data_IF_705641768703
#
_entry.id   IF_705641768703
#
_cell.length_a   1.000
_cell.length_b   1.000
_cell.length_c   1.000
_cell.angle_alpha   90.00
_cell.angle_beta   90.00
_cell.angle_gamma   90.00
#
_symmetry.space_group_name_H-M   'P 1'
#
loop_
_entity.id
_entity.type
_entity.pdbx_description
1 polymer ?
#
# COMPACT_ATOMS: atom_id res chain seq x y z
N UNK A 1 -36.93 58.90 11.35
CA UNK A 1 -35.99 58.38 10.00
C UNK A 1 -35.24 57.00 10.79
N UNK A 2 -35.61 56.07 10.64
CA UNK A 2 -34.40 54.52 11.00
C UNK A 2 -33.75 54.73 10.48
N UNK A 3 -32.36 54.17 10.95
CA UNK A 3 -31.51 53.59 9.83
C UNK A 3 -31.42 51.75 9.79
N UNK A 4 -31.77 51.73 8.46
CA UNK A 4 -32.25 50.13 8.33
C UNK A 4 -30.70 49.37 7.67
N UNK A 5 -29.46 50.18 7.94
CA UNK A 5 -28.28 49.52 6.75
C UNK A 5 -27.67 49.04 8.32
N UNK A 6 -27.75 48.25 9.31
CA UNK A 6 -26.76 47.61 10.49
C UNK A 6 -27.10 45.95 10.50
N UNK A 7 -28.75 46.24 10.31
CA UNK A 7 -29.28 44.65 10.06
C UNK A 7 -28.62 43.82 9.00
N UNK A 8 -28.54 44.37 7.98
CA UNK A 8 -28.49 43.25 6.87
C UNK A 8 -27.09 42.58 6.20
N UNK A 9 -26.14 43.75 6.85
CA UNK A 9 -24.57 42.94 6.91
C UNK A 9 -24.53 42.20 7.90
N UNK A 10 -24.72 41.74 8.97
CA UNK A 10 -24.94 40.86 10.02
C UNK A 10 -25.48 39.88 9.68
N UNK A 11 -26.98 39.79 9.14
CA UNK A 11 -27.58 39.11 7.86
C UNK A 11 -27.11 37.88 6.87
N UNK A 12 -26.21 39.15 6.12
CA UNK A 12 -25.77 38.17 5.29
C UNK A 12 -24.34 37.55 5.60
N UNK A 13 -23.73 37.82 6.41
CA UNK A 13 -22.49 36.93 7.02
C UNK A 13 -23.28 35.92 8.27
N UNK A 14 -24.35 35.75 8.60
CA UNK A 14 -24.67 34.38 8.73
C UNK A 14 -25.13 34.00 7.76
N UNK A 15 -25.93 34.17 6.76
CA UNK A 15 -26.45 33.21 5.55
C UNK A 15 -25.44 32.64 5.07
N UNK A 16 -24.48 33.91 4.60
CA UNK A 16 -23.21 32.82 3.54
C UNK A 16 -22.17 31.96 4.96
N UNK A 17 -22.24 32.13 5.85
CA UNK A 17 -21.94 30.91 6.61
C UNK A 17 -22.74 29.49 7.45
N UNK A 18 -24.23 30.19 7.11
CA UNK A 18 -24.93 28.70 7.10
C UNK A 18 -24.69 28.07 5.29
N UNK A 19 -24.92 28.35 4.31
CA UNK A 19 -24.75 27.75 3.21
C UNK A 19 -23.74 27.54 2.55
N UNK A 20 -22.31 27.93 3.51
CA UNK A 20 -21.04 27.22 3.26
C UNK A 20 -21.12 25.95 4.35
N UNK A 21 -21.08 25.81 5.53
CA UNK A 21 -21.97 24.83 6.42
C UNK A 21 -22.44 23.51 5.54
N UNK A 22 -23.68 23.94 5.35
CA UNK A 22 -24.31 22.77 4.44
C UNK A 22 -23.85 22.36 3.10
N UNK A 23 -23.30 23.02 2.00
CA UNK A 23 -21.95 22.96 1.22
C UNK A 23 -20.69 22.08 1.97
N UNK A 24 -20.14 21.78 2.60
CA UNK A 24 -19.29 21.29 3.27
C UNK A 24 -19.72 19.81 4.07
N UNK A 25 -20.83 19.95 4.96
CA UNK A 25 -22.13 18.97 5.17
C UNK A 25 -22.33 17.69 4.11
N UNK A 26 -22.50 18.13 3.08
CA UNK A 26 -22.92 17.34 2.06
C UNK A 26 -21.76 16.90 1.29
N UNK A 27 -20.91 17.77 0.97
CA UNK A 27 -19.79 17.27 0.52
C UNK A 27 -18.99 16.21 1.51
N UNK A 28 -18.47 16.11 2.49
CA UNK A 28 -18.31 15.34 3.75
C UNK A 28 -19.44 14.01 3.68
N UNK A 29 -20.24 14.20 3.24
CA UNK A 29 -21.36 12.52 3.49
C UNK A 29 -21.33 12.12 2.37
N UNK A 30 -21.25 12.97 1.01
CA UNK A 30 -20.91 12.21 -0.15
C UNK A 30 -19.48 11.35 0.01
N UNK A 31 -18.25 12.16 0.00
CA UNK A 31 -17.27 11.86 -0.29
C UNK A 31 -17.48 10.51 1.27
N UNK A 32 -17.14 10.57 2.09
CA UNK A 32 -17.36 9.35 3.00
C UNK A 32 -18.16 8.55 2.76
N UNK A 33 -19.77 8.54 1.81
CA UNK A 33 -20.35 7.31 1.76
C UNK A 33 -20.32 6.72 0.66
N UNK A 34 -19.14 7.24 -0.50
CA UNK A 34 -18.47 6.77 -1.67
C UNK A 34 -17.26 5.96 -1.20
N UNK A 35 -16.58 6.45 -0.13
CA UNK A 35 -15.60 5.34 0.99
C UNK A 35 -16.02 4.55 1.55
N UNK A 36 -16.90 4.49 2.19
CA UNK A 36 -17.80 3.41 2.83
C UNK A 36 -18.31 2.57 1.75
N UNK A 37 -18.99 2.78 0.91
CA UNK A 37 -19.29 1.29 -0.25
C UNK A 37 -18.01 0.84 -0.93
N UNK A 38 -16.82 1.45 -0.84
CA UNK A 38 -15.65 1.48 -1.35
C UNK A 38 -15.07 0.45 -0.28
N UNK A 39 -15.35 0.32 1.01
CA UNK A 39 -14.86 -0.31 1.93
C UNK A 39 -15.50 -1.54 2.08
N UNK A 40 -16.83 -1.29 1.83
CA UNK A 40 -17.73 -2.99 2.14
C UNK A 40 -17.40 -3.45 0.83
N UNK A 41 -17.28 -2.96 -0.52
CA UNK A 41 -16.91 -3.74 -1.53
C UNK A 41 -15.63 -4.28 -1.51
N UNK A 42 -14.42 -3.91 -1.13
CA UNK A 42 -13.38 -4.29 -0.22
C UNK A 42 -13.22 -5.61 0.49
N UNK A 43 -14.00 -5.22 1.39
CA UNK A 43 -14.41 -6.22 2.40
C UNK A 43 -15.33 -7.41 1.87
N UNK A 44 -15.71 -7.10 0.73
CA UNK A 44 -16.71 -8.45 0.23
C UNK A 44 -15.92 -9.19 -0.26
N UNK A 45 -15.03 -8.64 -0.99
CA UNK A 45 -13.89 -9.57 -2.19
C UNK A 45 -12.79 -9.86 -1.19
N UNK A 46 -12.91 -9.62 -0.33
CA UNK A 46 -11.29 -10.15 0.65
C UNK A 46 -12.51 -11.29 1.63
N UNK A 47 -13.55 -11.19 2.42
CA UNK A 47 -14.20 -12.39 2.67
C UNK A 47 -14.32 -13.43 1.77
N UNK A 48 -15.13 -12.76 0.21
CA UNK A 48 -15.41 -13.58 -0.56
C UNK A 48 -14.22 -14.91 -1.20
N UNK A 49 -13.16 -13.87 -1.23
CA UNK A 49 -11.33 -14.97 -1.27
C UNK A 49 -11.03 -15.83 -0.24
N UNK A 50 -11.83 -15.44 1.11
CA UNK A 50 -11.33 -16.09 2.02
C UNK A 50 -12.15 -17.02 2.51
N UNK A 51 -13.89 -17.08 1.87
CA UNK A 51 -14.42 -18.10 1.92
C UNK A 51 -14.97 -18.85 1.13
N UNK A 52 -14.23 -18.79 0.02
CA UNK A 52 -14.53 -19.21 -1.57
C UNK A 52 -14.04 -21.14 -1.64
N UNK A 53 -15.28 -21.46 -1.72
CA UNK A 53 -15.45 -23.08 -1.74
C UNK A 53 -14.73 -23.83 -2.75
N UNK A 54 -14.63 -22.81 -3.69
CA UNK A 54 -13.92 -23.17 -5.35
C UNK A 54 -12.46 -23.54 -5.33
N UNK A 55 -11.50 -23.40 -4.13
CA UNK A 55 -10.15 -23.95 -4.13
C UNK A 55 -9.09 -22.94 -4.31
N UNK A 56 -10.03 -21.46 -4.33
CA UNK A 56 -9.10 -20.23 -4.44
C UNK A 56 -8.49 -20.13 -3.74
N UNK A 57 -9.12 -20.05 -2.34
CA UNK A 57 -7.92 -20.14 -1.11
C UNK A 57 -6.62 -20.66 -1.27
N UNK A 58 -6.75 -22.08 -1.62
CA UNK A 58 -5.44 -22.75 -1.62
C UNK A 58 -4.11 -22.43 -3.02
N UNK A 59 -5.11 -21.66 -3.95
CA UNK A 59 -3.83 -21.07 -5.12
C UNK A 59 -3.75 -19.86 -4.39
N UNK A 60 -4.22 -19.00 -3.64
CA UNK A 60 -3.89 -17.77 -2.84
C UNK A 60 -2.68 -17.95 -1.67
N UNK A 61 -3.12 -19.46 -0.80
CA UNK A 61 -2.29 -19.54 0.27
C UNK A 61 -0.63 -20.22 -0.45
N UNK A 62 -0.89 -20.86 -1.42
CA UNK A 62 0.14 -21.50 -2.15
C UNK A 62 1.47 -19.91 -2.52
N UNK A 63 0.61 -19.00 -2.44
CA UNK A 63 1.87 -17.69 -2.80
C UNK A 63 1.44 -16.45 -1.48
N UNK A 64 2.89 -16.83 -0.94
CA UNK A 64 2.43 -16.03 0.31
C UNK A 64 2.16 -14.25 0.46
N UNK A 65 2.70 -13.48 -1.16
CA UNK A 65 2.41 -12.59 -1.04
C UNK A 65 0.65 -12.11 -1.39
N UNK A 66 -0.03 -13.35 -2.03
CA UNK A 66 -1.51 -13.11 -2.55
C UNK A 66 -1.89 -13.63 -1.13
N UNK A 67 -1.54 -14.41 0.12
CA UNK A 67 -1.98 -14.62 0.73
C UNK A 67 -2.16 -13.20 2.26
N UNK A 68 -1.19 -12.71 1.88
CA UNK A 68 -0.57 -11.22 2.61
C UNK A 68 -1.77 -10.00 1.68
N UNK A 69 -1.79 -10.07 0.35
CA UNK A 69 -2.23 -8.90 0.24
C UNK A 69 -3.78 -9.28 0.71
N UNK A 70 -4.27 -10.61 0.92
CA UNK A 70 -5.78 -10.74 1.39
C UNK A 70 -6.28 -9.77 2.59
N UNK A 71 -5.12 -10.21 3.24
CA UNK A 71 -5.77 -10.02 4.84
C UNK A 71 -5.22 -8.50 4.68
N UNK A 72 -4.15 -8.18 3.77
CA UNK A 72 -4.34 -6.12 3.81
C UNK A 72 -5.24 -5.71 2.95
N UNK A 73 -6.21 -6.05 2.45
CA UNK A 73 -7.20 -5.81 1.53
C UNK A 73 -8.07 -6.06 2.82
N UNK A 74 -8.45 -6.96 3.30
CA UNK A 74 -9.46 -7.21 4.64
C UNK A 74 -9.40 -5.59 5.42
N UNK A 75 -8.34 -6.03 6.30
CA UNK A 75 -7.74 -4.54 7.25
C UNK A 75 -8.05 -3.34 6.48
N UNK A 76 -7.41 -2.91 5.64
CA UNK A 76 -7.63 -1.74 4.49
C UNK A 76 -9.12 -1.55 4.54
N UNK A 77 -10.13 -2.56 3.67
CA UNK A 77 -11.33 -2.63 3.63
C UNK A 77 -12.44 -2.50 4.89
N UNK A 78 -11.82 -2.80 6.14
CA UNK A 78 -12.47 -2.65 7.32
C UNK A 78 -12.34 -1.10 8.04
N UNK A 79 -11.10 -0.45 7.66
CA UNK A 79 -10.88 0.45 8.02
C UNK A 79 -11.82 1.74 7.13
N UNK A 80 -11.58 1.65 6.03
CA UNK A 80 -12.19 2.62 4.77
C UNK A 80 -13.74 2.61 5.10
N UNK A 81 -14.36 1.40 5.26
CA UNK A 81 -16.04 0.83 6.02
C UNK A 81 -16.29 1.70 7.66
N UNK A 82 -14.85 2.02 7.92
CA UNK A 82 -15.38 2.24 9.66
C UNK A 82 -15.45 3.55 9.22
N UNK A 83 -14.31 4.39 8.46
CA UNK A 83 -14.14 5.62 8.46
C UNK A 83 -15.60 6.31 8.19
N UNK A 84 -15.46 6.01 7.13
CA UNK A 84 -16.87 6.21 5.80
C UNK A 84 -18.35 6.17 6.65
N UNK A 85 -18.30 5.01 8.06
CA UNK A 85 -19.69 5.04 8.55
C UNK A 85 -19.56 6.19 8.82
N UNK A 86 -18.79 6.38 9.75
CA UNK A 86 -18.40 7.36 11.10
C UNK A 86 -18.63 8.82 11.03
N UNK A 87 -17.34 9.26 9.66
CA UNK A 87 -17.96 10.49 8.80
C UNK A 87 -19.22 10.55 8.06
N UNK A 88 -19.91 9.69 7.45
CA UNK A 88 -21.18 9.70 6.96
C UNK A 88 -22.25 10.24 8.01
N UNK A 89 -22.05 9.26 9.66
CA UNK A 89 -23.02 9.56 10.65
C UNK A 89 -22.81 10.93 11.38
N UNK A 90 -21.70 10.62 11.34
CA UNK A 90 -21.40 12.25 11.95
C UNK A 90 -21.50 13.44 11.53
N UNK A 91 -21.60 13.42 9.89
CA UNK A 91 -22.18 14.43 9.41
C UNK A 91 -23.88 14.93 9.19
N UNK A 92 -24.73 13.67 8.94
CA UNK A 92 -25.89 13.53 8.77
C UNK A 92 -26.50 13.94 10.69
N UNK A 93 -25.83 13.27 11.61
CA UNK A 93 -26.75 13.42 12.75
C UNK A 93 -26.34 14.11 13.69
N UNK A 94 -25.13 14.77 13.31
CA UNK A 94 -24.48 16.14 13.90
C UNK A 94 -24.26 16.06 14.71
N UNK A 95 -23.59 14.72 15.30
CA UNK A 95 -23.28 14.62 16.76
C UNK A 95 -21.44 14.60 16.46
N UNK A 96 -21.68 15.78 17.57
CA UNK A 96 -20.26 16.13 17.65
C UNK A 96 -18.87 15.17 18.27
N UNK A 97 -19.60 13.96 19.08
CA UNK A 97 -18.77 12.86 19.51
C UNK A 97 -18.47 11.79 18.24
N UNK A 98 -19.37 11.48 17.64
CA UNK A 98 -19.22 10.99 16.80
C UNK A 98 -17.94 11.83 15.29
N UNK A 99 -18.08 12.71 15.44
CA UNK A 99 -17.14 13.52 14.58
C UNK A 99 -16.45 14.06 15.29
N UNK A 100 -15.96 14.35 16.33
CA UNK A 100 -14.76 13.58 17.20
C UNK A 100 -13.70 12.98 16.90
N UNK A 101 -14.23 11.63 16.81
CA UNK A 101 -13.91 10.21 16.96
C UNK A 101 -13.10 10.23 15.39
N UNK A 102 -14.22 10.94 14.30
CA UNK A 102 -13.47 10.83 13.26
C UNK A 102 -12.27 11.37 13.15
N UNK A 103 -12.51 12.54 13.27
CA UNK A 103 -11.30 13.03 13.18
C UNK A 103 -10.13 12.71 14.40
N UNK A 104 -10.27 11.97 15.28
CA UNK A 104 -9.00 11.33 15.87
C UNK A 104 -8.73 10.58 15.43
N UNK A 105 -9.61 9.48 14.61
CA UNK A 105 -9.17 8.20 13.87
C UNK A 105 -8.00 8.89 12.70
N UNK A 106 -8.59 9.68 12.12
CA UNK A 106 -8.17 10.57 10.74
C UNK A 106 -6.41 11.26 11.15
N UNK A 107 -6.32 12.06 12.46
CA UNK A 107 -4.99 12.48 13.02
C UNK A 107 -4.24 11.13 13.57
N UNK A 108 -4.40 10.06 13.93
CA UNK A 108 -3.78 8.66 14.30
C UNK A 108 -3.52 7.94 12.63
N UNK A 109 -4.20 7.96 11.66
CA UNK A 109 -4.05 7.48 10.51
C UNK A 109 -2.55 8.53 10.30
N UNK A 110 -2.99 9.64 9.96
CA UNK A 110 -1.70 10.65 9.11
C UNK A 110 -0.80 10.71 10.32
N UNK A 111 -0.53 10.30 11.09
CA UNK A 111 0.55 11.06 12.20
C UNK A 111 1.39 8.86 11.49
N UNK A 112 0.53 7.99 11.93
CA UNK A 112 1.15 6.99 11.20
C UNK A 112 1.57 6.62 9.72
N UNK A 113 0.72 7.62 9.01
CA UNK A 113 2.09 7.37 7.49
C UNK A 113 2.67 8.33 7.47
N UNK A 114 2.82 9.95 8.21
CA UNK A 114 4.16 10.37 8.55
C UNK A 114 5.00 9.59 9.07
N UNK A 115 5.06 8.52 10.16
CA UNK A 115 6.05 8.35 10.54
C UNK A 115 6.51 6.68 9.71
N UNK A 116 5.47 5.73 8.98
CA UNK A 116 6.00 4.97 7.95
C UNK A 116 6.79 6.40 6.52
N UNK A 117 6.54 7.16 6.32
CA UNK A 117 7.12 8.22 5.64
C UNK A 117 8.91 8.44 5.77
N UNK A 118 9.00 8.81 6.79
CA UNK A 118 9.83 9.11 7.42
C UNK A 118 11.30 7.64 7.86
N UNK A 119 10.14 7.02 8.02
CA UNK A 119 10.90 5.34 8.11
C UNK A 119 11.49 4.90 7.08
N UNK A 120 10.85 5.38 5.94
CA UNK A 120 11.35 4.53 4.37
C UNK A 120 12.00 5.67 4.28
N UNK A 121 12.25 6.70 4.39
CA UNK A 121 13.27 7.84 3.99
C UNK A 121 14.24 7.31 4.61
N UNK A 122 14.41 7.22 6.25
CA UNK A 122 15.89 6.82 6.64
C UNK A 122 16.25 5.58 6.30
N UNK A 123 15.58 5.08 6.08
CA UNK A 123 15.80 3.27 5.70
C UNK A 123 16.77 3.35 4.11
N UNK A 124 15.86 3.97 3.42
CA UNK A 124 16.63 4.06 2.25
C UNK A 124 17.96 5.12 2.10
N UNK A 125 18.24 6.21 3.01
CA UNK A 125 18.99 6.63 3.28
C UNK A 125 20.43 5.76 3.09
N UNK A 126 20.49 5.05 5.02
CA UNK A 126 20.75 4.14 5.39
C UNK A 126 21.22 2.96 4.18
N UNK A 127 20.72 2.73 3.46
CA UNK A 127 20.99 1.91 2.23
C UNK A 127 21.83 2.24 1.22
N UNK A 128 21.16 3.41 0.45
CA UNK A 128 22.07 3.88 -0.35
C UNK A 128 23.83 4.27 0.51
N UNK A 129 24.00 4.81 1.71
CA UNK A 129 25.52 4.94 2.59
C UNK A 129 25.72 3.53 2.65
N UNK A 130 25.34 2.19 2.73
CA UNK A 130 25.95 1.09 3.38
C UNK A 130 26.05 0.44 2.18
N UNK A 131 25.98 0.66 0.84
CA UNK A 131 25.71 0.01 -0.23
C UNK A 131 27.95 -0.30 -0.66
N UNK A 132 28.33 0.58 0.42
CA UNK A 132 29.69 -0.20 -0.15
C UNK A 132 30.30 -0.88 1.13
N UNK A 133 29.38 -1.35 2.37
CA UNK A 133 30.43 -2.20 3.23
C UNK A 133 29.19 -3.59 3.36
N UNK A 134 29.73 -4.61 3.36
CA UNK A 134 29.21 -5.85 3.73
C UNK A 134 27.70 -6.31 3.90
N UNK A 135 27.24 -7.48 3.82
CA UNK A 135 26.83 -8.51 4.10
C UNK A 135 26.38 -8.55 5.26
N UNK A 136 25.49 -7.55 5.67
CA UNK A 136 24.42 -7.83 6.71
C UNK A 136 22.89 -7.43 6.29
N UNK A 137 22.21 -8.16 5.55
CA UNK A 137 20.46 -8.19 5.14
C UNK A 137 19.87 -9.22 6.27
N UNK A 138 19.62 -8.98 7.08
CA UNK A 138 18.87 -9.78 8.36
C UNK A 138 18.31 -10.66 6.89
N UNK A 139 18.16 -12.17 7.72
CA UNK A 139 17.76 -13.59 7.39
C UNK A 139 16.51 -13.78 7.01
N UNK A 140 15.96 -12.69 7.07
CA UNK A 140 14.40 -12.97 6.52
C UNK A 140 14.32 -12.76 4.31
N UNK A 141 15.50 -12.60 4.14
CA UNK A 141 16.16 -12.85 2.57
C UNK A 141 16.08 -13.86 2.26
N UNK A 142 16.13 -14.89 2.91
CA UNK A 142 16.77 -16.38 2.57
C UNK A 142 15.45 -17.37 2.79
N UNK A 143 14.59 -16.54 3.00
CA UNK A 143 13.28 -17.75 2.85
C UNK A 143 12.64 -17.34 1.36
N UNK A 144 12.58 -16.52 0.85
CA UNK A 144 12.74 -15.99 -0.30
C UNK A 144 13.18 -16.43 -1.88
N UNK A 145 12.97 -17.79 -2.23
CA UNK A 145 14.19 -17.43 -2.94
C UNK A 145 13.74 -18.22 -4.38
N UNK A 146 12.46 -18.85 -4.91
CA UNK A 146 11.70 -19.56 -5.37
C UNK A 146 11.10 -18.28 -5.93
N UNK A 147 9.91 -18.11 -5.42
CA UNK A 147 8.89 -16.58 -5.92
C UNK A 147 9.45 -15.42 -6.13
N UNK A 148 10.37 -15.07 -5.97
CA UNK A 148 11.19 -13.75 -6.08
C UNK A 148 11.54 -13.83 -7.11
N UNK A 149 12.25 -15.13 -7.56
CA UNK A 149 13.20 -15.52 -8.90
C UNK A 149 12.08 -15.56 -10.00
N UNK A 150 11.07 -16.31 -9.86
CA UNK A 150 9.72 -16.21 -10.84
C UNK A 150 9.43 -14.80 -10.96
N UNK A 151 9.18 -14.38 -10.30
CA UNK A 151 8.61 -12.29 -9.79
C UNK A 151 9.07 -11.63 -10.76
N UNK A 152 10.64 -11.01 -10.72
CA UNK A 152 11.22 -10.15 -10.60
C UNK A 152 12.51 -10.85 -11.94
N UNK A 153 12.10 -12.00 -12.78
CA UNK A 153 13.27 -12.33 -13.81
C UNK A 153 14.95 -12.47 -13.16
N UNK A 154 15.03 -12.66 -12.30
CA UNK A 154 16.62 -12.85 -12.02
C UNK A 154 16.64 -14.11 -11.86
N UNK A 155 18.08 -13.88 -11.41
CA UNK A 155 19.05 -14.78 -10.73
C UNK A 155 20.09 -14.97 -9.50
N UNK A 156 20.27 -15.33 -8.78
CA UNK A 156 21.16 -15.23 -7.43
C UNK A 156 21.37 -13.80 -6.55
N UNK A 157 21.68 -13.74 -6.18
CA UNK A 157 21.44 -12.30 -5.13
C UNK A 157 22.14 -11.11 -6.13
N UNK A 158 23.58 -11.55 -6.56
CA UNK A 158 24.11 -10.29 -6.99
C UNK A 158 24.08 -11.20 -8.39
N UNK A 159 24.30 -12.26 -9.20
CA UNK A 159 24.46 -12.57 -10.55
C UNK A 159 23.78 -13.61 -10.51
N UNK A 160 23.81 -14.63 -11.45
CA UNK A 160 24.05 -16.10 -11.72
C UNK A 160 25.64 -17.02 -11.11
N UNK A 161 26.19 -16.32 -10.99
CA UNK A 161 27.82 -16.83 -10.53
C UNK A 161 28.01 -17.12 -8.84
N UNK A 162 26.70 -16.55 -8.24
CA UNK A 162 26.45 -16.69 -6.94
C UNK A 162 26.68 -18.64 -6.68
N UNK A 163 25.69 -18.82 -7.46
CA UNK A 163 25.68 -21.01 -7.07
C UNK A 163 27.40 -21.61 -7.57
N UNK A 164 28.18 -20.80 -7.42
CA UNK A 164 29.24 -21.63 -7.60
C UNK A 164 29.92 -22.57 -6.77
N UNK A 165 30.99 -23.05 -7.17
CA UNK A 165 30.95 -24.22 -6.50
C UNK A 165 31.24 -24.57 -4.73
N UNK A 166 31.73 -23.11 -4.15
CA UNK A 166 31.29 -22.88 -2.48
C UNK A 166 30.29 -22.66 -2.59
N UNK A 167 28.99 -22.87 -3.12
CA UNK A 167 27.59 -22.54 -2.92
C UNK A 167 27.19 -23.73 -2.49
N UNK A 168 26.07 -23.21 -0.81
CA UNK A 168 25.21 -25.11 -0.59
C UNK A 168 24.92 -25.73 -1.61
N UNK A 169 23.95 -24.60 -2.56
CA UNK A 169 23.35 -25.10 -3.60
C UNK A 169 24.35 -26.36 -3.80
N UNK A 170 25.05 -25.64 -5.28
CA UNK A 170 25.97 -26.71 -5.53
C UNK A 170 26.31 -28.36 -5.08
N UNK A 171 26.67 -27.99 -3.88
CA UNK A 171 27.03 -29.42 -2.98
C UNK A 171 25.97 -30.28 -2.83
N UNK A 172 24.62 -29.79 -2.51
CA UNK A 172 23.58 -30.39 -2.55
C UNK A 172 23.37 -30.93 -4.10
N UNK A 173 23.95 -30.25 -4.83
CA UNK A 173 23.21 -30.55 -6.48
C UNK A 173 24.11 -30.69 -7.35
N UNK A 174 25.38 -31.36 -7.27
CA UNK A 174 26.80 -31.74 -8.19
C UNK A 174 26.52 -31.68 -9.88
N UNK A 175 25.39 -31.98 -10.18
CA UNK A 175 25.07 -31.96 -11.21
C UNK A 175 23.88 -30.64 -12.39
N UNK A 176 24.35 -29.56 -11.20
CA UNK A 176 23.35 -28.73 -11.95
C UNK A 176 24.33 -27.16 -11.44
N UNK A 177 24.23 -26.57 -12.45
CA UNK A 177 25.08 -25.10 -12.24
C UNK A 177 24.48 -24.42 -11.20
N UNK A 178 23.17 -24.04 -11.61
CA UNK A 178 21.98 -23.23 -11.19
C UNK A 178 20.53 -23.56 -11.35
N UNK A 179 19.68 -23.09 -10.13
CA UNK A 179 18.32 -23.56 -10.10
C UNK A 179 17.44 -23.48 -11.06
N UNK A 180 16.39 -24.59 -11.31
CA UNK A 180 15.82 -24.53 -12.48
C UNK A 180 15.40 -23.02 -12.65
N UNK A 181 14.34 -22.14 -11.80
CA UNK A 181 13.97 -21.10 -11.80
C UNK A 181 15.03 -19.90 -12.54
N UNK A 182 15.97 -20.43 -12.82
CA UNK A 182 17.20 -19.15 -13.69
C UNK A 182 17.32 -19.63 -14.78
N UNK A 183 16.79 -21.00 -15.67
CA UNK A 183 16.37 -21.10 -16.66
C UNK A 183 15.23 -20.23 -17.23
N UNK A 184 15.28 -19.15 -18.70
CA UNK A 184 14.05 -18.49 -19.21
C UNK A 184 13.27 -19.36 -20.13
N UNK A 185 12.16 -19.52 -19.74
CA UNK A 185 11.57 -20.49 -20.51
C UNK A 185 10.85 -19.38 -21.98
N UNK A 186 11.97 -19.06 -22.63
CA UNK A 186 11.63 -18.81 -24.17
C UNK A 186 11.00 -19.48 -25.26
N UNK A 187 10.35 -19.35 -25.68
CA UNK A 187 9.42 -20.64 -26.65
C UNK A 187 10.48 -21.16 -27.81
N UNK A 188 11.31 -20.96 -28.21
CA UNK A 188 12.12 -21.84 -28.46
C UNK A 188 12.72 -22.89 -27.86
N UNK A 189 12.73 -24.41 -27.98
CA UNK A 189 13.05 -25.61 -27.59
C UNK A 189 14.36 -25.38 -27.46
N UNK A 190 14.31 -24.67 -25.75
CA UNK A 190 15.46 -24.66 -25.04
C UNK A 190 15.15 -25.97 -24.56
N UNK A 191 16.66 -26.81 -24.18
CA UNK A 191 17.01 -27.73 -23.31
C UNK A 191 16.90 -27.44 -21.90
N UNK A 192 16.07 -27.94 -21.23
CA UNK A 192 16.03 -27.65 -19.78
C UNK A 192 17.18 -28.11 -19.10
N UNK A 193 17.67 -28.94 -19.44
CA UNK A 193 19.04 -29.60 -19.06
C UNK A 193 20.19 -29.01 -19.54
N UNK A 194 20.48 -28.73 -20.75
CA UNK A 194 21.49 -27.33 -20.96
C UNK A 194 21.58 -26.06 -20.31
N UNK A 195 20.65 -25.51 -19.96
CA UNK A 195 20.77 -24.53 -19.29
C UNK A 195 21.51 -24.92 -17.42
N UNK A 196 20.51 -26.02 -17.26
CA UNK A 196 21.24 -26.25 -15.69
C UNK A 196 22.81 -26.82 -15.93
N UNK A 197 23.39 -27.16 -16.92
CA UNK A 197 24.52 -27.56 -17.08
C UNK A 197 25.53 -26.12 -17.81
N UNK A 198 24.97 -24.92 -18.09
CA UNK A 198 25.79 -23.46 -18.48
C UNK A 198 25.84 -24.09 -19.78
N UNK A 199 25.61 -24.42 -20.57
CA UNK A 199 25.19 -24.74 -22.36
C UNK A 199 24.72 -23.36 -22.77
N UNK A 200 23.93 -23.16 -22.21
CA UNK A 200 22.68 -22.37 -22.70
C UNK A 200 22.65 -21.24 -21.96
N UNK A 201 21.95 -19.89 -22.50
CA UNK A 201 22.32 -18.45 -22.10
C UNK A 201 21.86 -18.36 -20.70
N UNK A 202 22.36 -18.55 -19.17
CA UNK A 202 21.40 -17.79 -17.64
C UNK A 202 21.25 -16.62 -17.84
N UNK A 203 20.28 -16.68 -17.20
CA UNK A 203 19.30 -14.95 -16.58
C UNK A 203 20.57 -14.65 -15.54
N UNK A 204 21.48 -13.61 -16.04
CA UNK A 204 22.35 -13.16 -15.15
C UNK A 204 22.04 -11.98 -14.03
N UNK A 205 20.89 -11.32 -14.39
CA UNK A 205 20.17 -10.00 -13.84
C UNK A 205 20.59 -10.76 -12.23
N UNK A 206 20.73 -10.18 -11.04
CA UNK A 206 20.95 -10.61 -9.98
C UNK A 206 19.66 -9.84 -9.12
N UNK A 207 18.89 -10.76 -8.31
CA UNK A 207 17.61 -10.45 -7.32
C UNK A 207 17.94 -9.02 -6.84
N UNK A 208 18.69 -9.38 -6.51
CA UNK A 208 18.71 -7.59 -5.46
C UNK A 208 18.44 -6.55 -6.71
N UNK A 209 19.44 -6.38 -7.36
CA UNK A 209 19.32 -5.28 -8.66
C UNK A 209 18.13 -5.39 -9.21
N UNK A 210 17.28 -6.46 -9.36
CA UNK A 210 15.70 -6.47 -10.15
C UNK A 210 14.77 -6.05 -9.07
N UNK A 211 15.40 -6.11 -7.40
CA UNK A 211 14.19 -5.98 -6.61
C UNK A 211 14.31 -4.53 -6.71
N UNK A 212 15.27 -3.91 -6.39
CA UNK A 212 15.83 -2.14 -6.53
C UNK A 212 15.75 -1.33 -7.38
N UNK A 213 15.40 -1.96 -8.55
CA UNK A 213 15.17 -1.33 -9.82
C UNK A 213 13.62 -1.63 -9.70
N UNK A 214 13.10 -2.39 -9.60
CA UNK A 214 11.47 -2.12 -9.41
C UNK A 214 11.37 -1.49 -8.24
N UNK A 215 11.65 -1.63 -6.92
CA UNK A 215 11.05 -0.49 -5.97
C UNK A 215 11.33 0.99 -6.67
N UNK A 216 12.85 1.16 -7.31
CA UNK A 216 12.83 2.58 -7.64
C UNK A 216 11.55 2.74 -9.28
N UNK A 217 11.22 2.26 -9.54
CA UNK A 217 10.39 2.65 -10.38
C UNK A 217 9.06 2.66 -10.13
N UNK A 218 8.70 1.81 -8.69
CA UNK A 218 6.82 1.94 -8.14
C UNK A 218 7.59 3.28 -7.02
N UNK A 219 8.37 3.60 -6.32
CA UNK A 219 8.78 4.49 -5.00
C UNK A 219 8.29 6.07 -5.59
N UNK A 220 8.33 6.45 -6.69
CA UNK A 220 7.91 7.66 -7.46
C UNK A 220 6.47 7.42 -7.43
N UNK A 221 5.94 6.75 -7.73
CA UNK A 221 4.34 6.65 -7.92
C UNK A 221 3.80 6.68 -6.58
N UNK A 222 4.38 5.89 -5.45
CA UNK A 222 3.83 5.19 -4.29
C UNK A 222 3.55 6.82 -3.48
N UNK A 223 4.96 7.34 -4.22
CA UNK A 223 5.50 8.45 -3.06
C UNK A 223 4.39 9.56 -3.41
N UNK A 224 3.82 9.64 -4.87
CA UNK A 224 2.79 10.75 -4.85
C UNK A 224 1.53 10.33 -4.64
N UNK A 225 1.20 9.24 -4.72
CA UNK A 225 -0.24 8.52 -3.62
C UNK A 225 -0.22 9.18 -2.34
N UNK A 226 1.07 9.27 -1.57
CA UNK A 226 0.93 9.06 -0.38
C UNK A 226 0.90 10.57 -0.22
N UNK A 227 1.83 11.79 -1.15
CA UNK A 227 1.07 12.75 -1.04
C UNK A 227 -0.10 13.37 -0.93
N UNK A 228 -0.65 12.77 -1.89
CA UNK A 228 -2.74 13.06 -2.38
C UNK A 228 -3.50 12.48 -1.03
N UNK A 229 -3.00 11.10 -0.66
CA UNK A 229 -4.01 11.01 0.60
C UNK A 229 -3.79 11.95 1.88
N UNK A 230 -2.32 12.20 2.42
CA UNK A 230 -1.60 13.18 3.49
C UNK A 230 -2.80 14.55 2.82
N UNK A 231 -2.86 15.10 1.93
CA UNK A 231 -3.58 16.58 1.34
C UNK A 231 -5.15 16.02 1.66
N UNK A 232 -5.92 15.04 1.20
CA UNK A 232 -7.37 14.77 1.55
C UNK A 232 -7.62 14.54 2.56
N UNK A 233 -6.47 13.98 3.83
CA UNK A 233 -6.81 13.44 5.22
C UNK A 233 -7.11 14.96 6.13
N UNK A 234 -6.25 15.82 5.47
CA UNK A 234 -5.62 17.60 5.99
C UNK A 234 -7.32 18.19 5.46
N UNK A 235 -7.55 18.37 4.62
CA UNK A 235 -9.12 18.51 4.22
C UNK A 235 -10.09 17.93 5.29
N UNK A 236 -10.30 16.53 5.21
CA UNK A 236 -10.80 16.09 6.06
C UNK A 236 -11.19 16.68 7.27
N UNK A 237 -9.78 16.44 7.91
CA UNK A 237 -9.58 17.05 9.59
C UNK A 237 -10.11 18.34 9.50
N UNK A 238 -9.72 19.54 8.97
CA UNK A 238 -10.50 21.07 8.89
C UNK A 238 -11.69 20.82 8.44
N UNK A 239 -12.57 20.18 7.70
CA UNK A 239 -13.90 20.57 7.59
C UNK A 239 -14.99 19.42 8.71
N UNK A 240 -13.63 18.67 9.14
CA UNK A 240 -14.62 17.95 10.31
C UNK A 240 -14.70 18.95 11.52
N UNK A 241 -13.83 19.81 11.25
CA UNK A 241 -13.19 20.98 12.69
C UNK A 241 -14.33 22.05 12.41
N UNK A 242 -14.68 22.52 11.09
CA UNK A 242 -15.52 23.73 10.43
C UNK A 242 -17.16 22.90 11.10
N UNK A 243 -17.27 21.72 10.68
CA UNK A 243 -18.43 20.87 10.83
C UNK A 243 -18.62 20.79 12.56
N UNK A 244 -17.71 20.63 13.48
CA UNK A 244 -17.55 20.41 14.82
C UNK A 244 -18.02 21.89 15.30
N UNK A 245 -17.44 22.64 15.13
CA UNK A 245 -17.73 24.44 15.31
C UNK A 245 -18.92 24.49 15.18
N UNK A 246 -19.84 24.38 13.88
CA UNK A 246 -20.90 24.92 13.04
C UNK A 246 -21.92 24.28 13.98
N UNK A 247 -22.10 23.23 14.16
CA UNK A 247 -22.94 22.42 15.40
C UNK A 247 -23.29 23.39 16.65
N UNK A 248 -24.18 23.78 16.95
CA UNK A 248 -24.48 24.26 18.35
C UNK A 248 -24.96 23.37 19.09
#
# INVERSE_FOLDING_TARGET
>A
MLPQGQGEASARGTSMEGDCLSCIKYLMFIFNFFIFLGGAFLLGVGIWVLVDPTGFREIVAANPLLFTGVYAILIMGGMLFLLGFLGCCGAIRENKCLLLFFFMLILIIFLAELAVAILAFIFREHRLLHQGAENTLPSTITYCTKYKTMMFDCCGVNSAEDFDDQSLFRRLNPSRLVPEVCCQRNHLMMSKEECLKGIMPIRNKGCYSAVVDYFETYIYMAGALAIVVLTIELFAMVFAMCLFRGIQ
#
